data_IF_688042209176
#
_entry.id   IF_688042209176
#
_cell.length_a   1.000
_cell.length_b   1.000
_cell.length_c   1.000
_cell.angle_alpha   90.00
_cell.angle_beta   90.00
_cell.angle_gamma   90.00
#
_symmetry.space_group_name_H-M   'P 1'
#
loop_
_entity.id
_entity.type
_entity.pdbx_description
1 polymer ?
#
# COMPACT_ATOMS: atom_id res chain seq x y z
N UNK A 1 -48.56 22.30 -19.32
CA UNK A 1 -47.99 23.08 -18.34
C UNK A 1 -46.32 23.01 -18.69
N UNK A 2 -45.81 23.10 -19.45
CA UNK A 2 -44.28 22.98 -19.03
C UNK A 2 -43.61 23.17 -17.50
N UNK A 3 -43.30 22.12 -17.32
CA UNK A 3 -42.00 22.70 -15.99
C UNK A 3 -41.00 22.78 -16.02
N UNK A 4 -40.85 24.38 -15.99
CA UNK A 4 -40.02 25.28 -15.68
C UNK A 4 -38.66 24.23 -15.68
N UNK A 5 -37.65 24.08 -16.12
CA UNK A 5 -36.45 23.41 -15.91
C UNK A 5 -35.26 24.84 -15.45
N UNK A 6 -34.95 24.81 -14.40
CA UNK A 6 -34.38 25.95 -14.06
C UNK A 6 -33.09 25.04 -13.94
N UNK A 7 -32.02 26.03 -14.98
CA UNK A 7 -30.64 25.51 -14.51
C UNK A 7 -29.91 25.76 -13.36
N UNK A 8 -29.40 25.02 -12.82
CA UNK A 8 -28.99 24.61 -11.01
C UNK A 8 -27.20 24.70 -11.95
N UNK A 9 -26.85 24.86 -12.71
CA UNK A 9 -25.24 25.02 -13.02
C UNK A 9 -24.98 26.57 -12.76
N UNK A 10 -26.00 27.70 -13.60
CA UNK A 10 -25.55 29.12 -13.41
C UNK A 10 -26.17 29.42 -12.27
N UNK A 11 -24.96 30.59 -11.57
CA UNK A 11 -25.50 30.93 -10.47
C UNK A 11 -26.56 32.58 -10.89
N UNK A 12 -28.11 32.01 -10.50
CA UNK A 12 -29.03 33.39 -10.97
C UNK A 12 -28.33 34.37 -9.65
N UNK A 13 -28.30 35.51 -9.87
CA UNK A 13 -27.70 36.74 -9.38
C UNK A 13 -29.22 37.15 -8.57
N UNK A 14 -30.26 37.24 -9.45
CA UNK A 14 -31.51 37.97 -8.98
C UNK A 14 -32.75 36.86 -8.28
N UNK A 15 -32.28 35.39 -8.25
CA UNK A 15 -33.03 34.86 -7.32
C UNK A 15 -33.62 34.66 -6.22
N UNK A 16 -34.07 34.16 -5.21
CA UNK A 16 -34.12 34.08 -3.86
C UNK A 16 -33.99 32.74 -3.21
N UNK A 17 -33.41 32.26 -4.26
CA UNK A 17 -33.37 30.71 -3.76
C UNK A 17 -31.63 30.58 -4.49
N UNK A 18 -31.27 29.88 -2.95
CA UNK A 18 -29.79 29.70 -2.94
C UNK A 18 -29.02 28.61 -4.15
N UNK A 19 -28.30 29.19 -5.04
CA UNK A 19 -28.20 28.18 -6.13
C UNK A 19 -26.78 27.09 -5.90
N UNK A 20 -26.70 26.27 -6.45
CA UNK A 20 -25.52 25.21 -6.30
C UNK A 20 -25.26 24.53 -4.80
N UNK A 21 -25.76 23.98 -3.82
CA UNK A 21 -25.17 23.52 -2.94
C UNK A 21 -23.66 23.62 -2.78
N UNK A 22 -22.43 23.52 -1.90
CA UNK A 22 -21.22 23.35 -2.14
C UNK A 22 -21.11 21.57 -2.21
N UNK A 23 -20.10 21.39 -2.82
CA UNK A 23 -20.27 20.31 -3.53
C UNK A 23 -19.64 19.36 -2.65
N UNK A 24 -19.13 19.29 -1.20
CA UNK A 24 -18.94 18.82 -0.12
C UNK A 24 -19.21 20.04 0.59
N UNK A 25 -20.65 18.92 2.08
CA UNK A 25 -21.15 19.69 2.94
C UNK A 25 -19.18 20.10 3.85
N UNK A 26 -18.27 19.36 4.03
CA UNK A 26 -17.53 19.40 4.77
C UNK A 26 -16.57 20.16 4.37
N UNK A 27 -15.94 20.51 5.36
CA UNK A 27 -14.26 21.30 5.15
C UNK A 27 -13.16 20.63 3.90
N UNK A 28 -12.50 21.05 3.63
CA UNK A 28 -11.33 20.41 2.74
C UNK A 28 -10.33 19.73 3.76
N UNK A 29 -10.15 20.36 4.84
CA UNK A 29 -9.63 19.46 6.01
C UNK A 29 -10.27 18.00 6.32
N UNK A 30 -11.36 18.12 6.73
CA UNK A 30 -12.13 17.00 7.14
C UNK A 30 -12.42 16.30 5.95
N UNK A 31 -12.43 16.73 4.25
CA UNK A 31 -12.61 15.44 3.39
C UNK A 31 -11.47 14.83 3.63
N UNK A 32 -10.36 15.54 3.74
CA UNK A 32 -8.66 14.56 3.64
C UNK A 32 -8.74 13.50 4.52
N UNK A 33 -9.67 13.71 5.79
CA UNK A 33 -9.11 13.27 7.26
C UNK A 33 -9.92 11.73 7.07
N UNK A 34 -11.32 12.04 6.30
CA UNK A 34 -12.07 10.67 6.08
C UNK A 34 -11.87 10.08 4.57
N UNK A 35 -10.85 10.66 3.84
CA UNK A 35 -10.43 9.72 2.68
C UNK A 35 -9.34 8.91 3.33
N UNK A 36 -8.89 9.16 4.09
CA UNK A 36 -7.24 8.48 4.72
C UNK A 36 -8.02 7.52 5.55
N UNK A 37 -9.35 7.87 6.29
CA UNK A 37 -9.72 6.70 6.84
C UNK A 37 -10.43 5.31 6.15
N UNK A 38 -10.59 6.41 5.43
CA UNK A 38 -11.45 5.07 4.45
C UNK A 38 -10.32 4.31 3.69
N UNK A 39 -9.25 4.88 2.95
CA UNK A 39 -8.13 3.80 2.54
C UNK A 39 -7.83 2.90 3.60
N UNK A 40 -7.91 3.55 4.44
CA UNK A 40 -7.43 2.50 5.48
C UNK A 40 -8.33 1.15 5.84
N UNK A 41 -9.58 1.58 6.04
CA UNK A 41 -10.03 0.85 6.12
C UNK A 41 -10.35 -0.13 4.67
N UNK A 42 -10.57 0.15 3.66
CA UNK A 42 -10.14 -0.26 2.68
C UNK A 42 -9.17 -1.66 2.28
N UNK A 43 -7.66 -0.73 2.90
CA UNK A 43 -6.55 -1.17 3.17
C UNK A 43 -6.78 -3.06 3.66
N UNK A 44 -7.21 -2.71 4.82
CA UNK A 44 -7.36 -3.82 6.10
C UNK A 44 -8.57 -4.42 6.03
N UNK A 45 -9.94 -4.30 4.74
CA UNK A 45 -10.69 -5.21 4.39
C UNK A 45 -10.16 -5.94 3.58
N UNK A 46 -9.29 -5.59 2.45
CA UNK A 46 -8.30 -6.26 1.40
C UNK A 46 -7.36 -7.06 2.01
N UNK A 47 -6.97 -6.96 3.34
CA UNK A 47 -6.22 -8.00 4.27
C UNK A 47 -4.67 -7.02 4.16
N UNK A 48 -4.72 -6.29 3.88
CA UNK A 48 -3.34 -5.45 3.77
C UNK A 48 -2.95 -5.02 5.35
N UNK A 49 -1.60 -5.36 5.52
CA UNK A 49 -1.14 -4.90 7.05
C UNK A 49 -0.06 -3.80 7.04
N UNK A 50 -0.27 -2.53 7.73
CA UNK A 50 0.94 -1.41 7.98
C UNK A 50 1.94 -2.55 8.78
N UNK A 51 3.26 -1.92 8.49
CA UNK A 51 4.25 -2.77 9.34
C UNK A 51 4.97 -1.48 9.50
N UNK A 52 5.54 -0.64 10.58
CA UNK A 52 6.25 0.67 10.74
C UNK A 52 7.78 0.18 11.39
N UNK A 53 8.94 0.12 10.90
CA UNK A 53 10.08 -0.41 11.04
C UNK A 53 11.28 0.28 10.65
N UNK A 54 12.19 0.26 11.74
CA UNK A 54 12.88 1.81 12.13
C UNK A 54 14.19 0.71 11.82
N UNK A 55 15.57 1.58 9.96
CA UNK A 55 16.09 1.18 9.52
C UNK A 55 17.22 2.02 10.30
N UNK A 56 18.81 1.61 9.96
CA UNK A 56 20.22 2.38 9.56
C UNK A 56 19.54 3.05 7.99
N UNK A 57 19.96 4.64 8.14
CA UNK A 57 20.44 5.33 7.07
C UNK A 57 20.77 4.58 5.61
N UNK A 58 21.68 4.46 5.86
CA UNK A 58 22.92 3.80 4.97
C UNK A 58 22.11 2.57 4.60
N UNK A 59 21.18 1.80 5.21
CA UNK A 59 20.60 0.54 4.39
C UNK A 59 19.13 1.03 4.03
N UNK A 60 18.58 2.32 3.89
CA UNK A 60 17.90 2.89 3.20
C UNK A 60 18.28 3.05 1.96
N UNK A 61 19.41 3.63 1.85
CA UNK A 61 20.04 4.81 0.88
C UNK A 61 20.28 3.25 -0.08
N UNK A 62 20.73 2.19 0.82
CA UNK A 62 20.92 1.20 -0.25
C UNK A 62 20.21 0.76 -0.89
N UNK A 63 19.06 0.38 -0.04
CA UNK A 63 17.42 -0.48 -0.50
C UNK A 63 16.92 0.97 -1.53
N UNK A 64 16.90 2.16 -1.76
CA UNK A 64 16.85 2.89 -2.88
C UNK A 64 16.99 2.58 -4.16
N UNK A 65 18.34 2.79 -3.90
CA UNK A 65 19.58 2.41 -5.41
C UNK A 65 18.82 1.73 -6.07
N UNK A 66 18.49 0.07 -5.35
CA UNK A 66 18.07 -1.22 -5.58
C UNK A 66 17.05 -1.23 -5.97
N UNK A 67 16.13 -0.05 -5.06
CA UNK A 67 14.64 -0.26 -5.99
C UNK A 67 14.86 0.97 -6.91
N UNK A 68 15.43 1.90 -7.41
CA UNK A 68 15.80 2.87 -8.57
C UNK A 68 16.46 1.92 -9.49
N UNK A 69 17.03 0.95 -9.39
CA UNK A 69 17.79 -0.02 -10.41
C UNK A 69 16.86 -0.60 -10.97
N UNK A 70 15.47 -1.29 -10.15
CA UNK A 70 14.60 -1.83 -10.93
C UNK A 70 13.59 -1.75 -10.91
N UNK A 71 13.66 -0.26 -10.59
CA UNK A 71 12.21 0.31 -11.65
C UNK A 71 10.97 0.18 -10.58
N UNK A 72 11.40 -0.60 -9.30
CA UNK A 72 10.31 -0.57 -8.31
C UNK A 72 9.96 -0.20 -7.15
N UNK A 73 8.87 -0.17 -6.57
CA UNK A 73 8.70 0.58 -5.47
C UNK A 73 9.26 -0.69 -4.29
N UNK A 74 9.64 0.32 -2.93
CA UNK A 74 10.33 -0.11 -1.74
C UNK A 74 9.44 -1.15 -1.09
N UNK A 75 7.57 -1.11 -1.04
CA UNK A 75 7.07 -2.34 -0.98
C UNK A 75 6.75 -3.23 -1.40
N UNK A 76 7.14 -3.23 -2.98
CA UNK A 76 6.88 -4.43 -4.02
C UNK A 76 8.61 -5.41 -3.82
N UNK A 77 9.74 -4.48 -3.92
CA UNK A 77 11.22 -5.13 -3.73
C UNK A 77 10.98 -5.98 -2.68
N UNK A 78 10.24 -5.45 -1.06
CA UNK A 78 10.61 -6.27 0.61
C UNK A 78 9.61 -7.55 0.16
N UNK A 79 8.23 -7.12 -0.64
CA UNK A 79 7.29 -8.02 -0.84
C UNK A 79 7.76 -9.34 -1.11
N UNK A 80 8.84 -9.18 -2.49
CA UNK A 80 9.63 -10.38 -3.39
C UNK A 80 10.54 -10.78 -2.82
N UNK A 81 11.50 -10.02 -1.97
CA UNK A 81 12.62 -10.36 -1.00
C UNK A 81 12.26 -11.37 0.09
N UNK A 82 11.14 -11.19 0.45
CA UNK A 82 10.39 -11.96 1.92
C UNK A 82 10.04 -13.73 1.31
N UNK A 83 9.47 -13.13 0.42
CA UNK A 83 8.86 -14.39 -0.65
C UNK A 83 10.07 -15.66 -1.16
N UNK A 84 11.10 -14.96 -1.60
CA UNK A 84 12.54 -15.18 -1.83
C UNK A 84 13.28 -16.34 -1.19
N UNK A 85 12.98 -15.32 0.12
CA UNK A 85 14.15 -15.69 1.38
C UNK A 85 13.04 -16.71 1.81
N UNK A 86 11.80 -16.84 1.89
CA UNK A 86 10.99 -17.96 2.48
C UNK A 86 10.89 -19.31 2.01
N UNK A 87 10.79 -19.32 -0.16
CA UNK A 87 11.02 -20.58 -0.54
C UNK A 87 12.68 -21.44 -0.47
N UNK A 88 13.12 -20.08 -0.63
CA UNK A 88 14.86 -20.89 0.36
C UNK A 88 14.70 -21.26 1.32
N UNK A 89 14.13 -21.24 2.30
CA UNK A 89 14.11 -21.89 3.85
C UNK A 89 13.17 -23.40 3.50
N UNK A 90 12.20 -23.15 2.71
CA UNK A 90 11.98 -24.64 2.32
C UNK A 90 12.60 -25.16 1.93
N UNK A 91 12.96 -24.93 0.70
CA UNK A 91 14.66 -26.08 0.31
C UNK A 91 15.69 -26.47 1.40
N UNK A 92 15.83 -25.51 1.99
CA UNK A 92 16.18 -26.19 3.19
C UNK A 92 16.31 -27.45 3.83
N UNK A 93 14.80 -27.37 4.51
CA UNK A 93 13.82 -28.20 5.53
C UNK A 93 13.80 -29.47 4.58
N UNK A 94 14.08 -29.80 3.34
CA UNK A 94 14.08 -31.27 3.03
C UNK A 94 14.78 -32.00 1.91
N UNK A 95 16.11 -31.33 2.58
CA UNK A 95 17.23 -32.04 2.43
C UNK A 95 17.39 -33.14 3.42
N UNK A 96 16.79 -34.44 3.61
CA UNK A 96 17.32 -35.00 4.63
C UNK A 96 18.42 -35.16 4.72
N UNK A 97 18.97 -34.95 6.29
CA UNK A 97 20.67 -35.31 6.77
C UNK A 97 21.16 -36.43 6.65
N UNK A 98 20.70 -37.26 5.36
CA UNK A 98 21.69 -38.51 5.43
C UNK A 98 22.84 -38.48 4.68
N UNK A 99 23.92 -37.70 5.17
CA UNK A 99 25.32 -37.93 4.54
C UNK A 99 26.00 -37.23 5.85
N UNK A 100 25.82 -38.30 7.06
CA UNK A 100 27.01 -38.39 7.91
C UNK A 100 27.23 -39.98 8.29
N UNK A 101 27.74 -40.92 7.42
CA UNK A 101 28.82 -42.08 8.22
C UNK A 101 29.31 -42.23 6.97
N UNK A 102 30.46 -42.61 7.34
CA UNK A 102 32.03 -43.60 6.64
C UNK A 102 32.56 -42.04 5.93
N UNK A 103 33.71 -41.83 6.47
CA UNK A 103 34.41 -42.67 6.89
C UNK A 103 35.97 -42.07 7.84
N UNK A 104 35.87 -42.64 8.93
CA UNK A 104 37.06 -42.50 10.13
C UNK A 104 37.14 -43.67 11.34
N UNK A 105 37.85 -44.82 10.11
CA UNK A 105 38.30 -45.61 10.81
C UNK A 105 39.13 -46.10 9.85
N UNK A 106 40.47 -47.18 10.28
CA UNK A 106 41.03 -47.08 10.56
C UNK A 106 42.65 -47.49 10.11
N UNK A 107 43.75 -47.26 10.91
CA UNK A 107 45.39 -47.29 11.05
C UNK A 107 45.82 -48.04 9.22
#
# INVERSE_FOLDING_TARGET
MAKASSDRNTIDLFGQTRGRPKTHPLSRKDQLKLNKRLQREKDKAAGFKRLEIVLDDETIQKLDALCDLNELKRAEWLTMQVALAYSKSKFKKEIPSSEKKQKVTKK
#
